data_IF_256719126901
#
_entry.id   IF_256719126901
#
_cell.length_a   1.000
_cell.length_b   1.000
_cell.length_c   1.000
_cell.angle_alpha   90.00
_cell.angle_beta   90.00
_cell.angle_gamma   90.00
#
_symmetry.space_group_name_H-M   'P 1'
#
loop_
_entity.id
_entity.type
_entity.pdbx_description
1 polymer ?
#
# COMPACT_ATOMS: atom_id res chain seq x y z
N UNK A 1 7.53 12.30 -18.68
CA UNK A 1 6.70 12.16 -16.76
C UNK A 1 5.72 11.70 -16.96
N UNK A 2 4.82 10.75 -17.87
CA UNK A 2 4.11 9.86 -17.66
C UNK A 2 4.25 8.90 -16.49
N UNK A 3 5.12 8.00 -16.67
CA UNK A 3 5.09 7.05 -16.03
C UNK A 3 5.15 6.99 -14.65
N UNK A 4 5.77 8.43 -13.85
CA UNK A 4 5.94 9.01 -11.81
C UNK A 4 4.41 9.43 -11.62
N UNK A 5 3.47 9.98 -12.54
CA UNK A 5 2.33 10.41 -12.18
C UNK A 5 1.22 9.07 -12.50
N UNK A 6 1.17 8.50 -13.32
CA UNK A 6 0.87 7.10 -13.39
C UNK A 6 0.62 6.06 -12.35
N UNK A 7 1.88 6.01 -12.06
CA UNK A 7 2.61 5.52 -10.74
C UNK A 7 2.23 5.65 -9.45
N UNK A 8 2.33 6.96 -9.06
CA UNK A 8 1.58 7.89 -8.18
C UNK A 8 -0.31 7.03 -7.83
N UNK A 9 -1.07 7.25 -9.08
CA UNK A 9 -1.91 7.14 -9.32
C UNK A 9 -2.30 5.92 -8.86
N UNK A 10 -1.21 5.10 -9.50
CA UNK A 10 -1.88 3.54 -9.06
C UNK A 10 -2.20 3.08 -7.82
N UNK A 11 -0.46 3.96 -7.12
CA UNK A 11 -0.29 3.29 -5.99
C UNK A 11 -1.45 4.13 -4.64
N UNK A 12 -1.81 5.30 -5.48
CA UNK A 12 -2.84 6.01 -4.13
C UNK A 12 -4.42 5.08 -4.48
N UNK A 13 -4.79 4.54 -5.79
CA UNK A 13 -5.93 3.71 -5.58
C UNK A 13 -5.53 2.34 -5.32
N UNK A 14 -4.85 1.57 -5.38
CA UNK A 14 -4.76 0.40 -4.56
C UNK A 14 -4.63 0.50 -3.29
N UNK A 15 -3.92 2.24 -2.88
CA UNK A 15 -3.69 1.90 -0.80
C UNK A 15 -5.54 2.16 -0.77
N UNK A 16 -6.22 2.72 -1.55
CA UNK A 16 -7.27 3.56 -1.23
C UNK A 16 -8.36 2.29 -1.05
N UNK A 17 -8.30 1.24 -1.89
CA UNK A 17 -8.88 0.20 -2.22
C UNK A 17 -8.77 -0.66 -0.86
N UNK A 18 -7.24 -0.85 -0.84
CA UNK A 18 -6.94 -1.58 0.81
C UNK A 18 -7.94 -1.01 2.14
N UNK A 19 -7.92 0.24 2.11
CA UNK A 19 -8.41 0.94 3.30
C UNK A 19 -9.51 0.71 3.44
N UNK A 20 -10.25 0.94 2.17
CA UNK A 20 -12.19 0.45 1.59
C UNK A 20 -12.43 -1.04 2.07
N UNK A 21 -11.42 -1.85 1.93
CA UNK A 21 -11.75 -3.05 2.18
C UNK A 21 -11.67 -3.55 3.91
N UNK A 22 -10.65 -2.98 4.24
CA UNK A 22 -10.07 -3.00 5.69
C UNK A 22 -11.28 -2.57 6.68
N UNK A 23 -11.93 -1.55 6.44
CA UNK A 23 -13.15 -0.77 7.11
C UNK A 23 -14.01 -1.58 6.49
N UNK A 24 -14.31 -1.85 5.58
CA UNK A 24 -15.33 -3.18 5.24
C UNK A 24 -15.53 -4.59 6.23
N UNK A 25 -14.05 -5.17 6.41
CA UNK A 25 -13.61 -6.39 6.69
C UNK A 25 -14.10 -6.21 8.42
N UNK A 26 -13.71 -4.63 9.29
CA UNK A 26 -14.24 -4.62 10.78
C UNK A 26 -15.72 -4.75 10.59
N UNK A 27 -16.52 -3.89 9.83
CA UNK A 27 -17.80 -4.04 9.73
C UNK A 27 -19.10 -4.63 9.77
N UNK A 28 -18.32 -5.97 9.00
CA UNK A 28 -19.02 -7.25 9.08
C UNK A 28 -18.99 -8.81 9.87
N UNK A 29 -17.39 -7.91 10.60
CA UNK A 29 -17.18 -9.47 11.30
C UNK A 29 -17.17 -8.96 12.74
N UNK A 30 -18.07 -9.19 13.65
CA UNK A 30 -18.63 -9.03 14.92
C UNK A 30 -17.70 -8.64 15.90
N UNK A 31 -16.69 -9.48 15.71
CA UNK A 31 -15.73 -9.79 16.88
C UNK A 31 -14.08 -9.43 16.27
N UNK A 32 -14.40 -8.21 15.72
CA UNK A 32 -12.57 -8.04 15.41
C UNK A 32 -12.23 -6.94 16.52
N UNK A 33 -10.93 -6.73 16.55
CA UNK A 33 -10.11 -6.23 17.81
C UNK A 33 -10.04 -4.55 16.89
N UNK A 34 -10.70 -3.47 17.59
CA UNK A 34 -10.15 -2.20 16.80
C UNK A 34 -8.79 -1.84 16.72
N UNK A 35 -8.28 -2.79 17.83
CA UNK A 35 -6.20 -2.34 17.88
C UNK A 35 -6.02 -2.78 16.24
N UNK A 36 -6.78 -3.76 15.77
CA UNK A 36 -5.81 -4.70 15.18
C UNK A 36 -6.34 -3.99 13.55
N UNK A 37 -7.59 -3.40 13.67
CA UNK A 37 -7.80 -2.76 12.30
C UNK A 37 -7.26 -1.14 11.71
N UNK A 38 -7.20 -0.29 13.44
CA UNK A 38 -6.18 0.95 13.39
C UNK A 38 -4.55 0.59 12.95
N UNK A 39 -4.10 -1.12 13.42
CA UNK A 39 -2.80 -0.91 12.67
C UNK A 39 -2.76 -1.37 11.11
N UNK A 40 -3.51 -2.20 11.23
CA UNK A 40 -3.68 -1.91 9.60
C UNK A 40 -4.11 -1.19 8.68
N UNK A 41 -4.77 -0.11 9.32
CA UNK A 41 -4.93 1.37 8.38
C UNK A 41 -4.01 2.09 8.57
N UNK A 42 -3.32 1.97 9.82
CA UNK A 42 -2.14 2.55 9.53
C UNK A 42 -0.80 2.05 8.95
N UNK A 43 -0.64 1.07 9.33
CA UNK A 43 0.12 0.71 7.78
C UNK A 43 -0.38 0.36 6.15
N UNK A 44 -1.83 0.72 6.01
CA UNK A 44 -1.86 1.33 4.72
C UNK A 44 -1.73 2.87 4.82
N UNK A 45 -1.69 3.77 5.08
CA UNK A 45 -1.61 5.12 4.93
C UNK A 45 0.16 4.98 5.30
N UNK A 46 0.63 4.24 5.83
CA UNK A 46 2.74 4.18 5.87
C UNK A 46 2.86 4.06 4.30
N UNK A 47 2.76 2.94 3.70
CA UNK A 47 3.18 2.18 2.78
C UNK A 47 2.51 3.38 1.31
N UNK A 48 1.48 3.96 1.62
CA UNK A 48 1.11 4.89 0.45
C UNK A 48 1.90 6.16 0.53
N UNK A 49 2.81 6.62 1.77
CA UNK A 49 3.46 7.94 2.28
C UNK A 49 4.52 7.56 2.05
N UNK A 50 5.05 6.43 1.85
CA UNK A 50 6.58 5.94 1.21
C UNK A 50 6.50 5.41 0.20
N UNK A 51 5.66 4.75 -0.69
CA UNK A 51 5.97 4.71 -1.42
C UNK A 51 5.72 5.90 -2.76
N UNK A 52 4.96 7.29 -2.21
CA UNK A 52 4.49 8.25 -2.96
C UNK A 52 6.39 9.14 -3.02
N UNK A 53 6.60 8.72 -1.18
CA UNK A 53 8.42 9.95 -1.74
C UNK A 53 8.81 9.08 -2.31
N UNK A 54 9.35 7.80 -2.45
CA UNK A 54 9.82 6.71 -3.14
C UNK A 54 9.75 6.96 -4.94
N UNK A 55 8.54 7.63 -5.03
CA UNK A 55 8.52 7.48 -6.83
C UNK A 55 8.97 9.16 -7.02
N UNK A 56 8.67 10.09 -6.15
CA UNK A 56 9.28 11.59 -5.87
C UNK A 56 10.41 12.04 -5.99
N UNK A 57 11.29 11.00 -5.33
CA UNK A 57 12.93 10.91 -5.02
C UNK A 57 13.47 9.39 -5.69
N UNK A 58 13.26 9.26 -6.47
CA UNK A 58 14.52 8.31 -6.75
C UNK A 58 15.81 8.55 -6.28
N UNK A 59 16.09 7.14 -5.78
CA UNK A 59 17.81 7.39 -5.30
C UNK A 59 18.80 7.51 -6.34
N UNK A 60 19.72 8.33 -6.35
CA UNK A 60 20.85 8.84 -7.05
C UNK A 60 21.91 7.54 -7.70
N UNK A 61 22.27 7.19 -8.89
CA UNK A 61 23.37 6.64 -8.86
C UNK A 61 23.07 4.90 -9.08
N UNK A 62 21.36 4.88 -9.66
CA UNK A 62 20.77 3.52 -9.86
C UNK A 62 20.25 3.67 -10.83
N UNK A 63 20.05 3.09 -12.11
CA UNK A 63 19.58 2.78 -13.27
C UNK A 63 18.02 3.42 -13.69
N UNK A 64 17.25 4.25 -13.93
CA UNK A 64 16.04 4.32 -13.33
C UNK A 64 14.94 3.49 -14.10
N UNK A 65 15.50 2.27 -14.40
CA UNK A 65 14.30 1.36 -14.53
C UNK A 65 14.67 -0.06 -14.01
N UNK A 66 15.68 0.21 -13.37
CA UNK A 66 16.23 -1.01 -12.31
C UNK A 66 15.00 -0.60 -10.66
N UNK A 67 15.70 0.60 -10.61
CA UNK A 67 14.86 1.66 -9.68
C UNK A 67 13.50 1.12 -9.20
N UNK A 68 12.86 1.81 -10.40
CA UNK A 68 10.75 1.30 -10.66
C UNK A 68 10.58 0.34 -10.32
N UNK A 69 11.42 -0.68 -11.34
CA UNK A 69 11.24 -2.53 -11.21
C UNK A 69 10.83 -2.89 -9.65
N UNK A 70 11.94 -2.35 -9.48
CA UNK A 70 11.88 -2.71 -7.50
C UNK A 70 11.26 -2.71 -6.99
N UNK A 71 10.84 -1.17 -6.89
CA UNK A 71 10.04 -0.33 -6.22
C UNK A 71 8.70 -1.12 -6.52
N UNK A 72 8.37 -1.10 -7.74
CA UNK A 72 6.92 -2.14 -7.89
C UNK A 72 6.41 -3.21 -7.46
N UNK A 73 8.35 -4.04 -7.31
CA UNK A 73 7.35 -5.25 -6.84
C UNK A 73 7.93 -4.91 -5.34
N UNK A 74 8.47 -4.54 -4.97
CA UNK A 74 8.49 -3.74 -3.30
C UNK A 74 6.48 -3.82 -2.87
N UNK A 75 6.55 -2.93 -3.33
CA UNK A 75 5.09 -2.43 -2.85
C UNK A 75 3.90 -3.68 -3.47
N UNK A 76 4.38 -3.99 -4.22
CA UNK A 76 3.07 -5.49 -4.37
C UNK A 76 3.27 -5.99 -3.52
N UNK A 77 4.66 -6.77 -2.88
CA UNK A 77 5.24 -7.73 -1.82
C UNK A 77 4.15 -6.97 -0.30
N UNK A 78 4.26 -6.11 -0.10
CA UNK A 78 4.07 -4.91 1.20
C UNK A 78 2.34 -5.06 0.77
N UNK A 79 1.77 -4.68 -0.65
CA UNK A 79 0.34 -4.73 -0.44
C UNK A 79 -0.36 -6.29 -0.36
N UNK A 80 0.33 -7.20 -0.65
CA UNK A 80 0.33 -8.59 -0.49
C UNK A 80 0.02 -8.95 1.24
N UNK A 81 0.90 -9.01 1.74
CA UNK A 81 1.25 -9.16 3.29
C UNK A 81 -0.11 -8.33 3.59
N UNK A 82 -0.52 -7.11 3.41
CA UNK A 82 -1.74 -6.26 4.00
C UNK A 82 -3.10 -7.37 3.47
N UNK A 83 -3.07 -7.38 2.80
CA UNK A 83 -4.27 -8.38 1.90
C UNK A 83 -4.69 -9.50 2.76
N UNK A 84 -3.56 -10.04 3.18
CA UNK A 84 -3.62 -11.13 4.01
C UNK A 84 -3.72 -10.67 5.59
N UNK A 85 -3.29 -9.25 6.09
CA UNK A 85 -3.68 -8.98 7.05
C UNK A 85 -5.33 -8.68 7.27
N UNK A 86 -5.72 -8.16 6.13
CA UNK A 86 -7.27 -7.87 6.13
C UNK A 86 -8.45 -9.23 6.22
N UNK A 87 -7.44 -10.26 5.19
CA UNK A 87 -8.23 -11.49 4.72
C UNK A 87 -8.62 -12.31 6.10
N UNK A 88 -7.46 -12.42 6.94
CA UNK A 88 -7.14 -12.58 8.78
C UNK A 88 -8.28 -11.68 9.29
N UNK A 89 -9.38 -10.44 9.03
CA UNK A 89 -9.71 -10.16 10.16
C UNK A 89 -10.95 -10.79 9.52
N UNK A 90 -11.21 -11.67 8.53
CA UNK A 90 -12.36 -12.24 8.45
C UNK A 90 -12.41 -13.13 8.70
#
# INVERSE_FOLDING_TARGET
MANKRDLKRTINYITSELFAECVAASLYNGDTKQADVDGILSAIVMLNTDFIKRVSHPEPGVKPTLYFKNLITDFNKQSSEIIDQITNLA
#
